data_IF_776464762383
#
_entry.id   IF_776464762383
#
_cell.length_a   1.000
_cell.length_b   1.000
_cell.length_c   1.000
_cell.angle_alpha   90.00
_cell.angle_beta   90.00
_cell.angle_gamma   90.00
#
_symmetry.space_group_name_H-M   'P 1'
#
loop_
_entity.id
_entity.type
_entity.pdbx_description
1 polymer ?
#
# COMPACT_ATOMS: atom_id res chain seq x y z
N UNK A 1 0.72 4.10 -3.73
CA UNK A 1 1.97 5.26 -4.24
C UNK A 1 1.22 5.01 -5.71
N UNK A 2 1.80 4.69 -6.66
CA UNK A 2 1.86 4.33 -8.13
C UNK A 2 0.18 4.38 -8.62
N UNK A 3 -0.59 2.99 -8.03
CA UNK A 3 -1.88 2.13 -8.64
C UNK A 3 -3.15 3.76 -7.44
N UNK A 4 -2.75 4.38 -7.37
CA UNK A 4 -3.66 5.61 -6.38
C UNK A 4 -3.48 6.61 -7.57
N UNK A 5 -2.20 6.74 -8.22
CA UNK A 5 -2.11 7.99 -8.78
C UNK A 5 -2.58 7.76 -10.84
N UNK A 6 -2.42 6.44 -10.71
CA UNK A 6 -3.24 5.85 -11.79
C UNK A 6 -4.60 5.82 -11.47
N UNK A 7 -5.18 5.67 -11.00
CA UNK A 7 -6.50 5.30 -10.52
C UNK A 7 -7.02 6.29 -10.64
N UNK A 8 -6.42 7.66 -10.34
CA UNK A 8 -7.11 8.91 -9.85
C UNK A 8 -6.79 9.82 -10.91
N UNK A 9 -6.16 9.48 -11.89
CA UNK A 9 -5.55 10.09 -13.24
C UNK A 9 -4.57 10.89 -13.03
N UNK A 10 -3.88 10.87 -11.67
CA UNK A 10 -2.72 12.22 -11.57
C UNK A 10 -3.22 13.65 -10.95
N UNK A 11 -4.74 13.50 -10.69
CA UNK A 11 -4.95 14.60 -10.86
C UNK A 11 -5.21 14.91 -9.26
N UNK A 12 -5.52 14.42 -8.69
CA UNK A 12 -6.00 14.10 -7.52
C UNK A 12 -5.15 14.20 -6.06
N UNK A 13 -3.87 13.47 -6.41
CA UNK A 13 -3.06 13.47 -5.43
C UNK A 13 -1.60 13.80 -6.02
N UNK A 14 -0.81 14.59 -5.01
CA UNK A 14 0.29 14.80 -5.58
C UNK A 14 1.39 13.51 -4.98
N UNK A 15 2.68 12.97 -5.67
CA UNK A 15 3.15 12.16 -5.79
C UNK A 15 3.43 11.60 -4.48
N UNK A 16 4.08 12.47 -3.64
CA UNK A 16 4.34 12.56 -1.80
C UNK A 16 2.90 11.94 -1.43
N UNK A 17 1.70 12.19 -1.49
CA UNK A 17 0.43 11.91 -0.55
C UNK A 17 0.60 10.56 -1.44
N UNK A 18 0.26 9.82 -2.59
CA UNK A 18 0.15 9.22 -2.94
C UNK A 18 1.02 7.98 -2.49
N UNK A 19 2.28 8.27 -2.10
CA UNK A 19 3.11 7.61 -1.13
C UNK A 19 2.30 7.70 0.28
N UNK A 20 2.54 8.56 0.32
CA UNK A 20 1.94 8.42 2.00
C UNK A 20 0.75 7.17 2.36
N UNK A 21 -0.55 7.51 1.33
CA UNK A 21 -1.13 6.45 1.46
C UNK A 21 -0.98 5.21 1.30
N UNK A 22 0.31 4.88 0.02
CA UNK A 22 0.70 3.78 0.01
C UNK A 22 1.65 2.82 1.07
N UNK A 23 2.56 3.59 2.00
CA UNK A 23 3.09 3.47 2.83
C UNK A 23 2.32 2.66 4.39
N UNK A 24 1.05 3.68 4.45
CA UNK A 24 -0.13 3.21 5.53
C UNK A 24 -0.72 1.39 4.94
N UNK A 25 -0.63 1.35 3.75
CA UNK A 25 -1.55 0.33 3.10
C UNK A 25 -0.72 -1.15 3.21
N UNK A 26 1.00 -0.91 2.88
CA UNK A 26 2.27 -2.10 2.94
C UNK A 26 2.64 -2.08 4.68
N UNK A 27 2.56 -1.00 5.17
CA UNK A 27 1.94 -1.47 6.87
C UNK A 27 1.52 -2.06 7.19
N UNK A 28 0.21 -2.01 7.04
CA UNK A 28 -0.84 -3.09 6.92
C UNK A 28 -0.93 -3.93 6.62
N UNK A 29 -0.83 -4.33 5.20
CA UNK A 29 -0.28 -5.30 4.97
C UNK A 29 1.03 -6.36 5.57
N UNK A 30 1.69 -5.75 5.93
CA UNK A 30 3.00 -6.49 6.53
C UNK A 30 2.11 -7.00 7.96
N UNK A 31 1.21 -6.32 8.40
CA UNK A 31 0.58 -6.48 10.07
C UNK A 31 -0.20 -7.74 9.67
N UNK A 32 -0.74 -7.72 8.78
CA UNK A 32 -1.76 -9.25 7.75
C UNK A 32 -0.98 -10.22 7.80
N UNK A 33 0.39 -10.33 7.57
CA UNK A 33 1.19 -11.58 6.78
C UNK A 33 2.56 -11.57 7.80
N UNK A 34 2.02 -11.11 9.40
CA UNK A 34 2.62 -11.08 10.37
C UNK A 34 4.37 -10.68 10.71
N UNK A 35 4.57 -9.88 10.00
CA UNK A 35 6.25 -8.92 9.43
C UNK A 35 6.13 -8.12 10.88
N UNK A 36 5.17 -7.15 11.14
CA UNK A 36 5.36 -6.30 12.27
C UNK A 36 4.05 -6.65 12.83
N UNK A 37 4.11 -5.56 14.08
CA UNK A 37 3.04 -5.47 15.11
C UNK A 37 1.79 -4.32 14.35
N UNK A 38 0.19 -4.14 14.87
CA UNK A 38 0.09 -3.14 15.23
C UNK A 38 0.83 -1.42 15.30
N UNK A 39 1.51 -1.83 16.74
CA UNK A 39 2.05 -0.94 17.02
C UNK A 39 3.15 0.05 15.80
N UNK A 40 3.48 -1.06 15.35
CA UNK A 40 4.83 -0.08 14.16
C UNK A 40 3.81 0.35 13.12
N UNK A 41 2.51 -0.16 12.88
CA UNK A 41 1.58 0.75 11.55
C UNK A 41 1.29 1.82 12.63
N UNK A 42 0.59 2.27 13.33
CA UNK A 42 0.46 3.17 14.34
C UNK A 42 1.58 4.08 14.16
N UNK A 43 2.74 3.68 14.68
CA UNK A 43 3.65 4.70 14.18
C UNK A 43 3.94 5.31 12.85
N UNK A 44 3.78 4.56 12.06
CA UNK A 44 4.03 4.68 10.82
C UNK A 44 2.91 5.75 10.53
N UNK A 45 1.75 5.37 10.56
CA UNK A 45 0.54 6.30 10.33
C UNK A 45 0.57 7.46 11.08
N UNK A 46 0.89 7.51 12.12
CA UNK A 46 1.07 8.49 13.69
C UNK A 46 2.34 9.59 13.31
N UNK A 47 3.10 9.75 12.29
CA UNK A 47 3.89 9.88 11.74
C UNK A 47 4.03 10.97 10.22
N UNK A 48 3.05 9.76 9.72
CA UNK A 48 2.46 10.79 7.88
C UNK A 48 1.39 11.29 8.40
N UNK A 49 0.66 11.57 9.28
CA UNK A 49 -0.58 12.36 10.17
C UNK A 49 0.18 13.44 10.55
N UNK A 50 1.03 13.16 11.44
CA UNK A 50 1.92 14.52 11.72
C UNK A 50 2.74 15.43 10.90
N UNK A 51 2.80 15.47 9.80
CA UNK A 51 3.23 16.09 8.36
C UNK A 51 1.99 16.47 7.38
N UNK A 52 0.83 16.11 8.08
CA UNK A 52 -0.81 16.49 7.26
C UNK A 52 -0.80 15.95 5.90
N UNK A 53 -0.04 14.80 5.79
CA UNK A 53 -0.04 13.79 4.75
C UNK A 53 -1.77 12.90 4.80
N UNK A 54 -1.84 12.59 3.62
CA UNK A 54 -3.12 11.73 4.05
C UNK A 54 -2.45 9.99 4.17
N UNK A 55 -3.29 9.64 5.27
CA UNK A 55 -2.79 8.19 5.65
C UNK A 55 -3.82 7.16 5.41
N UNK A 56 -5.48 7.64 4.46
CA UNK A 56 -6.47 6.57 4.50
C UNK A 56 -6.41 6.14 2.74
N UNK A 57 -6.53 5.29 2.46
CA UNK A 57 -7.43 5.01 1.22
C UNK A 57 -8.32 5.51 0.65
N UNK A 58 -8.64 6.55 0.02
CA UNK A 58 -10.05 7.08 -0.15
C UNK A 58 -11.08 5.95 -0.66
N UNK A 59 -12.32 6.41 -0.22
CA UNK A 59 -13.64 5.82 -0.21
C UNK A 59 -14.30 5.64 -1.03
N UNK A 60 -13.99 6.36 -2.10
CA UNK A 60 -14.85 6.92 -3.59
C UNK A 60 -13.69 5.94 -4.71
N UNK A 61 -12.70 5.81 -4.36
CA UNK A 61 -12.12 4.96 -5.78
C UNK A 61 -13.03 2.85 -5.42
N UNK A 62 -13.12 2.59 -6.12
CA UNK A 62 -12.79 1.17 -6.42
C UNK A 62 -11.77 0.65 -6.77
N UNK A 63 -12.11 -0.46 -5.39
CA UNK A 63 -10.71 -1.07 -5.13
C UNK A 63 -10.66 -2.15 -6.39
N UNK A 64 -11.38 -2.59 -6.73
CA UNK A 64 -11.33 -3.20 -8.53
C UNK A 64 -10.21 -2.41 -9.39
N UNK A 65 -10.41 -0.89 -9.54
CA UNK A 65 -9.41 -0.53 -10.13
C UNK A 65 -8.18 -0.70 -9.59
N UNK A 66 -7.72 -0.34 -8.17
CA UNK A 66 -6.55 -0.24 -7.60
C UNK A 66 -6.05 -1.63 -7.88
N UNK A 67 -7.06 -3.15 -7.94
CA UNK A 67 -6.41 -3.90 -7.84
C UNK A 67 -5.63 -4.32 -9.59
N UNK A 68 -6.83 -3.83 -10.05
CA UNK A 68 -5.91 -3.69 -11.70
C UNK A 68 -5.01 -3.04 -11.70
N UNK A 69 -4.75 -1.91 -11.60
CA UNK A 69 -3.53 -1.36 -11.43
C UNK A 69 -2.42 -1.27 -11.08
N UNK A 70 -2.78 -2.97 -9.93
CA UNK A 70 -1.23 -3.07 -9.23
C UNK A 70 -0.75 -4.17 -9.98
N UNK A 71 -1.98 -5.45 -10.66
CA UNK A 71 -1.37 -6.64 -11.38
C UNK A 71 -0.45 -5.71 -12.58
N UNK A 72 -1.09 -4.27 -13.28
CA UNK A 72 -0.76 -4.10 -14.46
C UNK A 72 0.76 -3.69 -14.63
N UNK A 73 0.96 -3.54 -12.94
CA UNK A 73 2.49 -2.38 -12.49
C UNK A 73 3.10 -3.69 -12.45
N UNK A 74 2.85 -4.44 -11.24
CA UNK A 74 3.62 -5.52 -10.50
C UNK A 74 3.95 -6.90 -11.58
N UNK A 75 2.68 -7.24 -12.13
CA UNK A 75 2.87 -8.89 -13.03
C UNK A 75 3.78 -8.73 -14.01
N UNK A 76 4.49 -7.27 -14.43
CA UNK A 76 5.56 -7.64 -15.53
C UNK A 76 6.50 -7.84 -15.49
N UNK A 77 6.96 -8.84 -14.46
CA UNK A 77 8.07 -9.22 -14.35
C UNK A 77 7.60 -10.71 -13.61
N UNK A 78 7.59 -11.92 -14.29
CA UNK A 78 7.21 -13.30 -14.11
C UNK A 78 6.19 -14.19 -13.36
N UNK A 79 4.73 -12.51 -13.06
CA UNK A 79 3.76 -13.43 -13.33
C UNK A 79 3.22 -12.97 -11.65
N UNK A 80 4.15 -12.87 -10.58
CA UNK A 80 3.85 -13.31 -8.94
C UNK A 80 4.21 -11.62 -8.66
N UNK A 81 2.79 -11.04 -7.92
CA UNK A 81 3.12 -9.88 -7.07
C UNK A 81 4.53 -9.39 -6.36
N UNK A 82 4.92 -8.58 -6.30
CA UNK A 82 6.20 -7.85 -5.62
C UNK A 82 6.05 -6.77 -5.00
N UNK A 83 5.96 -6.67 -3.10
CA UNK A 83 5.64 -5.88 -2.51
C UNK A 83 7.21 -5.29 -1.43
N UNK A 84 7.45 -3.97 -1.48
CA UNK A 84 8.14 -3.96 -0.38
C UNK A 84 7.80 -3.54 0.74
N UNK A 85 8.05 -4.11 1.53
CA UNK A 85 7.22 -4.48 2.79
C UNK A 85 8.07 -4.53 4.29
N UNK A 86 7.85 -3.51 5.13
CA UNK A 86 8.52 -3.59 6.48
C UNK A 86 8.34 -4.70 7.25
N UNK A 87 9.77 -5.33 7.51
CA UNK A 87 9.91 -5.85 8.76
C UNK A 87 10.06 -5.31 10.50
N UNK A 88 10.90 -4.01 10.31
CA UNK A 88 10.45 -3.36 11.07
C UNK A 88 10.87 -1.76 10.74
N UNK A 89 10.49 -1.11 11.67
CA UNK A 89 10.91 0.10 11.56
C UNK A 89 12.48 0.63 11.14
N UNK A 90 13.23 1.01 9.63
CA UNK A 90 14.05 1.08 9.06
C UNK A 90 14.69 -0.20 8.39
N UNK A 91 13.82 -0.90 8.26
CA UNK A 91 14.03 -2.13 7.43
C UNK A 91 13.07 -3.04 6.67
N UNK A 92 13.39 -3.17 5.17
CA UNK A 92 11.98 -3.72 4.41
C UNK A 92 12.92 -4.52 4.09
N UNK A 93 11.95 -5.23 2.69
CA UNK A 93 11.96 -6.64 2.18
C UNK A 93 11.32 -6.45 1.07
N UNK A 94 11.80 -7.06 -0.46
CA UNK A 94 11.17 -7.45 -1.12
C UNK A 94 10.55 -9.05 -0.67
N UNK A 95 9.24 -8.79 -1.14
CA UNK A 95 8.26 -10.20 -1.22
C UNK A 95 7.61 -10.46 -2.36
N UNK A 96 7.83 -11.57 -2.97
CA UNK A 96 7.26 -11.81 -3.53
C UNK A 96 6.33 -12.83 -3.76
N UNK A 97 5.27 -13.19 -4.40
CA UNK A 97 4.37 -14.47 -4.45
C UNK A 97 3.00 -14.04 -3.26
N UNK A 98 3.25 -12.41 -3.14
CA UNK A 98 2.27 -12.24 -2.18
C UNK A 98 1.05 -12.43 -2.51
N UNK A 99 -0.28 -13.18 -1.90
CA UNK A 99 -1.53 -13.57 -2.54
C UNK A 99 -2.36 -12.23 -2.75
N UNK A 100 -3.15 -12.32 -4.26
CA UNK A 100 -4.17 -11.29 -4.05
C UNK A 100 -5.09 -10.90 -3.59
N UNK A 101 -5.72 -12.39 -2.56
CA UNK A 101 -6.79 -12.26 -1.74
C UNK A 101 -6.55 -11.48 -0.53
N UNK A 102 -5.00 -11.03 -0.39
CA UNK A 102 -4.66 -10.94 1.19
C UNK A 102 -4.49 -9.51 0.81
N UNK A 103 -4.33 -8.92 -0.70
CA UNK A 103 -4.69 -6.89 -0.84
C UNK A 103 -5.96 -6.89 -1.04
N UNK A 104 -7.01 -7.94 -1.48
CA UNK A 104 -8.25 -7.52 -1.89
C UNK A 104 -8.82 -7.48 -0.21
N UNK A 105 -8.81 -8.64 0.54
CA UNK A 105 -9.17 -8.68 2.12
C UNK A 105 -8.35 -7.17 2.73
N UNK A 106 -7.37 -6.65 2.74
CA UNK A 106 -7.20 -5.56 3.50
C UNK A 106 -7.76 -4.44 3.06
N UNK A 107 -7.87 -3.63 1.23
CA UNK A 107 -8.64 -3.24 1.07
C UNK A 107 -9.96 -2.93 0.79
N UNK A 108 -10.83 -4.23 1.91
CA UNK A 108 -12.66 -3.89 2.26
C UNK A 108 -12.68 -3.76 3.32
N UNK A 109 -11.25 -4.11 4.08
CA UNK A 109 -11.30 -3.86 5.61
C UNK A 109 -11.04 -2.25 6.28
#
# INVERSE_FOLDING_TARGET
>A
GHAIETVTGYTRYLHGEAVAIGMCIEARLSTMLKFIDDNKVLRIKSLIDSYGLPSKMPTDIDITNILSSIQLDKKAVAGELKFILPERIGSVKIHKGVAEKSIKDLLKS
#
